data_IF_488161708317
#
_entry.id   IF_488161708317
#
_cell.length_a   1.000
_cell.length_b   1.000
_cell.length_c   1.000
_cell.angle_alpha   90.00
_cell.angle_beta   90.00
_cell.angle_gamma   90.00
#
_symmetry.space_group_name_H-M   'P 1'
#
loop_
_entity.id
_entity.type
_entity.pdbx_description
1 polymer ?
#
# COMPACT_ATOMS: atom_id res chain seq x y z
N UNK A 1 35.40 57.72 -47.96
CA UNK A 1 34.70 57.08 -47.53
C UNK A 1 33.47 56.11 -48.29
N UNK A 2 33.57 55.13 -48.53
CA UNK A 2 32.82 53.97 -48.48
C UNK A 2 33.41 53.24 -50.36
N UNK A 3 33.84 52.39 -49.84
CA UNK A 3 33.61 50.87 -50.78
C UNK A 3 32.69 50.01 -51.04
N UNK A 4 32.66 49.62 -52.06
CA UNK A 4 31.96 48.39 -52.39
C UNK A 4 30.98 47.45 -51.82
N UNK A 5 30.28 47.25 -52.46
CA UNK A 5 29.14 46.16 -52.46
C UNK A 5 29.94 44.38 -51.79
N UNK A 6 29.26 43.58 -51.50
CA UNK A 6 29.44 42.30 -51.23
C UNK A 6 28.05 41.93 -50.83
N UNK A 7 27.43 40.65 -51.64
CA UNK A 7 26.36 39.69 -52.14
C UNK A 7 26.53 38.49 -51.03
N UNK A 8 25.98 39.07 -49.84
CA UNK A 8 25.52 37.85 -48.87
C UNK A 8 24.55 36.43 -49.29
N UNK A 9 25.31 35.50 -49.39
CA UNK A 9 24.41 34.36 -49.89
C UNK A 9 23.73 33.66 -48.51
N UNK A 10 22.83 32.90 -49.07
CA UNK A 10 21.81 32.52 -48.53
C UNK A 10 22.79 31.18 -47.25
N UNK A 11 22.64 31.15 -46.77
CA UNK A 11 23.02 29.94 -45.58
C UNK A 11 21.84 29.87 -45.34
N UNK A 12 21.35 28.43 -46.07
CA UNK A 12 20.08 27.14 -45.36
C UNK A 12 20.22 27.04 -44.14
N UNK A 13 19.38 27.05 -43.32
CA UNK A 13 19.29 26.70 -42.15
C UNK A 13 18.62 24.95 -42.31
N UNK A 14 19.22 24.21 -42.03
CA UNK A 14 18.60 22.78 -41.92
C UNK A 14 18.52 23.06 -40.88
N UNK A 15 16.47 22.70 -40.26
CA UNK A 15 16.08 23.03 -39.02
C UNK A 15 15.63 21.40 -38.80
N UNK A 16 16.56 20.90 -38.25
CA UNK A 16 16.27 19.85 -37.75
C UNK A 16 15.66 19.46 -36.64
N UNK A 17 14.26 18.90 -37.21
CA UNK A 17 13.26 18.72 -36.54
C UNK A 17 13.34 17.81 -35.45
N UNK A 18 13.81 18.03 -34.01
CA UNK A 18 13.66 17.42 -33.09
C UNK A 18 12.46 16.48 -33.27
N UNK A 19 12.49 15.37 -33.43
CA UNK A 19 11.19 14.31 -32.84
C UNK A 19 10.92 14.39 -31.49
N UNK A 20 10.23 14.60 -30.85
CA UNK A 20 9.51 14.80 -29.64
C UNK A 20 9.87 13.58 -28.98
N UNK A 21 10.63 13.21 -28.08
CA UNK A 21 11.01 11.73 -27.64
C UNK A 21 9.62 11.56 -27.04
N UNK A 22 8.50 10.21 -26.87
CA UNK A 22 7.87 10.02 -26.22
C UNK A 22 7.80 9.78 -24.68
N UNK A 23 7.18 10.94 -23.75
CA UNK A 23 7.61 11.00 -22.63
C UNK A 23 7.14 9.08 -21.93
N UNK A 24 6.36 8.73 -22.08
CA UNK A 24 6.00 7.28 -21.80
C UNK A 24 5.73 6.53 -22.89
N UNK A 25 5.64 4.92 -22.62
CA UNK A 25 5.26 3.99 -23.97
C UNK A 25 5.74 2.56 -23.66
N UNK A 26 5.43 1.72 -24.77
CA UNK A 26 6.24 0.57 -24.56
C UNK A 26 7.27 0.47 -25.75
N UNK A 27 8.07 -0.66 -25.67
CA UNK A 27 9.50 -0.84 -26.56
C UNK A 27 8.88 -2.32 -26.70
N UNK A 28 8.69 -2.94 -27.77
CA UNK A 28 8.28 -4.92 -28.40
C UNK A 28 10.19 -4.85 -27.77
N UNK A 29 10.53 -5.99 -27.20
CA UNK A 29 11.74 -6.38 -27.13
C UNK A 29 12.20 -8.01 -27.71
N UNK A 30 11.37 -8.80 -27.60
CA UNK A 30 11.27 -10.08 -28.42
C UNK A 30 10.13 -10.73 -28.85
N UNK A 31 9.76 -11.71 -29.51
CA UNK A 31 8.62 -12.43 -29.60
C UNK A 31 7.82 -13.21 -28.54
N UNK A 32 8.09 -12.90 -27.36
CA UNK A 32 7.31 -12.77 -26.44
C UNK A 32 7.50 -11.90 -24.69
N UNK A 33 8.32 -10.71 -25.32
CA UNK A 33 7.65 -9.51 -24.19
C UNK A 33 8.12 -8.27 -25.28
N UNK A 34 7.41 -7.08 -23.98
CA UNK A 34 7.82 -5.51 -24.21
C UNK A 34 8.03 -5.01 -23.06
N UNK A 35 8.59 -4.18 -22.94
CA UNK A 35 8.84 -3.10 -22.13
C UNK A 35 8.02 -1.97 -22.05
N UNK A 36 7.65 -2.00 -20.94
CA UNK A 36 6.67 -0.39 -20.99
C UNK A 36 8.05 0.70 -19.95
N UNK A 37 8.01 2.01 -20.46
CA UNK A 37 8.55 2.92 -20.11
C UNK A 37 8.06 4.50 -19.66
N UNK A 38 8.54 4.68 -19.13
CA UNK A 38 8.44 6.41 -19.01
C UNK A 38 9.33 7.30 -18.06
N UNK A 39 9.75 7.96 -18.89
CA UNK A 39 11.16 8.77 -18.79
C UNK A 39 11.20 10.44 -18.05
N UNK A 40 10.99 9.50 -16.64
CA UNK A 40 11.37 10.30 -15.33
C UNK A 40 12.53 10.18 -14.38
N UNK A 41 13.43 11.29 -14.07
CA UNK A 41 14.31 10.44 -12.71
C UNK A 41 13.45 10.68 -11.52
N UNK A 42 11.73 10.99 -11.35
CA UNK A 42 11.02 10.42 -10.11
C UNK A 42 10.58 8.84 -10.33
N UNK A 43 9.97 8.63 -9.81
CA UNK A 43 8.58 6.82 -9.79
C UNK A 43 7.96 7.40 -11.25
N UNK A 44 7.67 5.77 -11.89
CA UNK A 44 6.82 5.94 -11.97
C UNK A 44 6.14 4.17 -12.30
N UNK A 45 4.92 4.26 -12.53
CA UNK A 45 3.88 2.68 -12.08
C UNK A 45 3.43 2.49 -13.71
N UNK A 46 3.30 1.57 -13.75
CA UNK A 46 2.67 1.34 -14.97
C UNK A 46 1.29 0.62 -14.51
N UNK A 47 -0.01 0.40 -15.04
CA UNK A 47 -1.58 -0.37 -14.76
C UNK A 47 -1.22 -0.88 -16.35
N UNK A 48 -1.56 -2.43 -16.39
CA UNK A 48 -1.74 -2.85 -17.63
C UNK A 48 -2.75 -4.19 -17.22
N UNK A 49 -3.33 -4.70 -18.21
CA UNK A 49 -4.12 -5.63 -18.55
C UNK A 49 -3.51 -6.46 -20.02
N UNK A 50 -3.55 -7.98 -19.85
CA UNK A 50 -3.33 -8.88 -21.26
C UNK A 50 -4.89 -9.32 -20.94
N UNK A 51 -5.03 -9.44 -22.80
CA UNK A 51 -5.93 -9.81 -22.94
C UNK A 51 -7.53 -9.26 -22.17
N UNK A 52 -8.31 -10.34 -21.78
CA UNK A 52 -9.36 -9.51 -20.81
C UNK A 52 -8.71 -10.45 -19.60
N UNK A 53 -8.10 -10.09 -19.36
CA UNK A 53 -6.97 -10.53 -17.66
C UNK A 53 -7.75 -9.24 -17.10
N UNK A 54 -6.97 -9.40 -15.67
CA UNK A 54 -7.56 -8.67 -14.38
C UNK A 54 -6.40 -7.58 -14.57
N UNK A 55 -6.44 -6.40 -14.23
CA UNK A 55 -5.57 -5.51 -14.57
C UNK A 55 -4.45 -5.15 -13.17
N UNK A 56 -2.91 -5.46 -13.41
CA UNK A 56 -1.97 -5.40 -12.61
C UNK A 56 -1.18 -3.96 -12.40
N UNK A 57 -1.23 -3.81 -11.24
CA UNK A 57 -0.32 -2.32 -11.21
C UNK A 57 1.00 -2.43 -10.52
N UNK A 58 1.96 -1.99 -11.18
CA UNK A 58 3.38 -2.00 -11.02
C UNK A 58 4.27 -0.70 -10.95
N UNK A 59 5.10 -0.87 -9.84
CA UNK A 59 6.37 0.12 -9.88
C UNK A 59 6.76 -0.12 -10.51
N UNK A 60 7.89 0.68 -11.86
CA UNK A 60 8.70 0.38 -12.85
C UNK A 60 9.76 1.04 -12.12
N UNK A 61 11.20 -0.02 -12.44
CA UNK A 61 12.18 0.23 -12.21
C UNK A 61 12.63 1.23 -12.87
N UNK A 62 13.34 2.31 -11.70
CA UNK A 62 13.89 3.13 -11.88
C UNK A 62 15.93 3.37 -11.99
N UNK A 63 16.01 4.02 -13.41
CA UNK A 63 17.47 3.92 -13.57
C UNK A 63 17.92 4.82 -14.58
N UNK A 64 18.77 5.72 -14.10
CA UNK A 64 19.34 6.69 -15.07
C UNK A 64 18.27 8.37 -15.62
N UNK A 65 17.41 8.30 -14.56
CA UNK A 65 16.28 9.79 -15.25
C UNK A 65 14.97 8.22 -15.68
N UNK A 66 14.94 7.43 -16.43
CA UNK A 66 13.98 6.29 -17.05
C UNK A 66 12.96 5.50 -16.45
N UNK A 67 12.36 5.49 -16.13
CA UNK A 67 11.19 4.02 -14.90
C UNK A 67 11.11 3.29 -16.19
N UNK A 68 11.30 1.64 -16.52
CA UNK A 68 11.13 0.60 -17.38
C UNK A 68 10.35 -0.63 -16.00
N UNK A 69 9.75 -1.12 -16.96
CA UNK A 69 9.12 -2.94 -16.73
C UNK A 69 8.87 -3.63 -18.12
N UNK A 70 9.44 -4.60 -17.71
CA UNK A 70 9.71 -5.89 -18.46
C UNK A 70 8.61 -6.97 -18.38
N UNK A 71 7.30 -6.98 -19.22
CA UNK A 71 6.03 -7.89 -19.16
C UNK A 71 6.97 -9.00 -20.40
N UNK A 72 7.04 -9.76 -19.69
CA UNK A 72 7.30 -11.83 -20.30
C UNK A 72 6.28 -12.40 -20.55
N UNK A 73 5.98 -13.42 -21.28
CA UNK A 73 5.17 -14.46 -21.55
C UNK A 73 4.04 -14.20 -22.22
N UNK A 74 4.37 -13.62 -23.04
CA UNK A 74 3.11 -12.78 -24.17
C UNK A 74 2.96 -14.13 -25.18
N UNK A 75 1.87 -13.63 -25.23
CA UNK A 75 1.15 -14.88 -26.20
C UNK A 75 1.53 -13.66 -28.15
N UNK A 76 1.48 -14.94 -28.91
CA UNK A 76 1.46 -13.84 -30.07
C UNK A 76 -0.22 -13.59 -30.48
N UNK A 77 -0.63 -12.10 -30.71
CA UNK A 77 -1.91 -11.73 -30.60
C UNK A 77 -2.50 -11.31 -29.57
N UNK A 78 -1.52 -11.32 -28.40
CA UNK A 78 -2.34 -10.66 -27.01
C UNK A 78 -2.35 -9.55 -27.35
N UNK A 79 -3.20 -8.60 -26.59
CA UNK A 79 -3.64 -7.51 -26.44
C UNK A 79 -3.20 -6.88 -24.87
N UNK A 80 -2.42 -5.67 -25.12
CA UNK A 80 -1.66 -5.38 -23.65
C UNK A 80 -2.55 -4.07 -23.57
N UNK A 81 -3.20 -3.57 -23.14
CA UNK A 81 -3.87 -2.17 -22.37
C UNK A 81 -2.95 -1.74 -21.27
N UNK A 82 -2.76 -0.90 -21.45
CA UNK A 82 -1.91 -0.29 -20.46
C UNK A 82 -2.22 1.66 -20.09
N UNK A 83 -1.86 1.85 -19.21
CA UNK A 83 -1.41 3.61 -18.74
C UNK A 83 -0.33 3.40 -17.56
N UNK A 84 -0.31 4.91 -17.16
CA UNK A 84 0.67 5.30 -16.32
C UNK A 84 0.70 5.99 -14.63
N UNK A 85 0.92 5.81 -13.86
CA UNK A 85 0.80 6.96 -13.07
C UNK A 85 2.57 7.14 -12.58
N UNK A 86 2.98 8.59 -12.63
CA UNK A 86 4.28 9.02 -12.32
C UNK A 86 4.13 10.29 -11.83
N UNK A 87 5.05 10.40 -10.98
CA UNK A 87 5.82 11.89 -10.49
C UNK A 87 6.04 13.10 -11.24
N UNK A 88 5.32 13.56 -11.72
CA UNK A 88 5.71 14.74 -12.48
C UNK A 88 6.24 15.72 -11.28
N UNK A 89 7.68 16.45 -11.72
CA UNK A 89 8.10 17.55 -10.82
C UNK A 89 7.99 18.54 -10.96
N UNK A 90 7.01 18.96 -12.54
CA UNK A 90 7.06 20.11 -12.91
C UNK A 90 5.35 20.75 -12.07
N UNK A 91 4.65 19.78 -11.67
CA UNK A 91 3.54 20.27 -11.11
C UNK A 91 4.06 19.99 -9.19
N UNK A 92 4.86 18.86 -9.36
CA UNK A 92 4.95 18.49 -7.84
C UNK A 92 3.81 17.36 -7.61
N UNK A 93 3.18 16.94 -8.69
CA UNK A 93 2.21 15.86 -8.07
C UNK A 93 2.64 14.68 -9.02
N UNK A 94 1.17 13.56 -8.58
CA UNK A 94 1.14 12.22 -9.27
C UNK A 94 0.10 12.53 -10.64
N UNK A 95 0.84 11.86 -11.77
CA UNK A 95 -0.16 12.40 -13.05
C UNK A 95 -0.28 10.96 -13.30
N UNK A 96 -1.30 11.19 -14.15
CA UNK A 96 -2.36 9.59 -15.25
C UNK A 96 -1.87 10.12 -16.43
N UNK A 97 -1.68 8.94 -16.79
CA UNK A 97 -1.93 8.67 -18.16
C UNK A 97 -3.10 8.09 -18.66
N UNK A 98 -3.87 8.31 -19.89
CA UNK A 98 -4.78 7.62 -20.27
C UNK A 98 -4.63 6.30 -20.86
N UNK A 99 -5.28 5.49 -20.88
CA UNK A 99 -5.22 3.82 -21.03
C UNK A 99 -5.06 3.87 -22.73
N UNK A 100 -3.93 3.49 -23.20
CA UNK A 100 -3.78 2.94 -24.41
C UNK A 100 -4.05 1.44 -24.55
N UNK A 101 -3.25 0.95 -25.82
CA UNK A 101 -3.58 -0.65 -26.25
C UNK A 101 -2.18 -0.65 -26.73
N UNK A 102 -1.39 -1.83 -26.86
CA UNK A 102 -0.93 -2.53 -28.07
C UNK A 102 -1.11 -4.09 -27.99
N UNK A 103 -0.65 -4.09 -29.38
CA UNK A 103 -1.32 -5.51 -29.95
C UNK A 103 0.37 -6.21 -30.35
N UNK A 104 0.30 -7.82 -29.61
CA UNK A 104 1.68 -8.33 -29.71
C UNK A 104 1.80 -8.46 -31.34
N UNK A 105 2.70 -8.91 -32.00
CA UNK A 105 2.61 -9.25 -33.07
C UNK A 105 3.51 -10.27 -33.43
N UNK A 106 4.34 -11.00 -32.31
CA UNK A 106 5.73 -11.59 -32.24
C UNK A 106 6.54 -11.85 -33.00
N UNK A 107 6.87 -10.25 -33.06
CA UNK A 107 7.99 -10.08 -34.09
C UNK A 107 8.80 -9.74 -33.29
N UNK A 108 10.34 -10.00 -34.24
CA UNK A 108 11.68 -9.55 -34.13
C UNK A 108 11.67 -7.95 -33.87
N UNK A 109 12.62 -8.19 -32.89
CA UNK A 109 13.29 -6.83 -32.67
C UNK A 109 14.70 -6.66 -33.28
N UNK A 110 15.89 -4.96 -33.82
CA UNK A 110 16.45 -4.84 -34.79
C UNK A 110 17.72 -5.53 -34.43
N UNK A 111 18.21 -6.49 -35.50
CA UNK A 111 18.99 -7.45 -35.96
C UNK A 111 20.49 -7.17 -34.39
N UNK A 112 21.31 -8.13 -34.09
CA UNK A 112 22.22 -7.99 -33.49
C UNK A 112 23.72 -7.46 -34.34
N UNK A 113 24.24 -6.52 -32.96
CA UNK A 113 25.30 -5.86 -33.51
C UNK A 113 26.71 -6.24 -32.28
N UNK A 114 26.96 -7.10 -31.82
CA UNK A 114 28.16 -7.97 -31.59
C UNK A 114 28.82 -7.59 -30.18
N UNK A 115 28.81 -8.03 -28.85
CA UNK A 115 30.04 -9.18 -28.28
C UNK A 115 30.09 -9.64 -27.10
N UNK A 116 30.28 -11.08 -26.40
CA UNK A 116 30.44 -11.74 -25.65
C UNK A 116 30.80 -11.80 -24.01
N UNK A 117 29.25 -11.31 -23.14
CA UNK A 117 29.64 -11.43 -21.74
C UNK A 117 29.12 -12.58 -21.39
N UNK A 118 29.55 -13.77 -21.31
CA UNK A 118 29.19 -14.43 -20.32
C UNK A 118 28.87 -13.59 -19.08
N UNK A 119 27.24 -13.49 -18.35
CA UNK A 119 27.48 -12.45 -16.81
C UNK A 119 26.03 -12.93 -17.02
N UNK A 120 25.52 -13.85 -16.12
CA UNK A 120 23.90 -14.37 -15.43
C UNK A 120 23.27 -13.59 -15.72
N UNK A 121 21.94 -13.89 -16.33
CA UNK A 121 20.74 -13.21 -16.57
C UNK A 121 20.56 -12.83 -15.03
N UNK A 122 20.50 -11.90 -14.38
CA UNK A 122 19.50 -11.35 -12.96
C UNK A 122 18.15 -11.57 -13.86
N UNK A 123 17.25 -12.18 -13.54
CA UNK A 123 15.96 -12.00 -13.87
C UNK A 123 15.00 -10.60 -13.01
N UNK A 124 14.64 -9.86 -13.92
CA UNK A 124 14.20 -8.50 -13.71
C UNK A 124 12.58 -8.88 -13.29
N UNK A 125 12.36 -9.54 -12.33
CA UNK A 125 10.90 -9.07 -10.98
C UNK A 125 10.10 -9.66 -11.44
N UNK A 126 10.11 -11.43 -12.21
CA UNK A 126 9.28 -12.61 -11.51
C UNK A 126 9.47 -12.80 -10.70
N UNK A 127 8.55 -12.46 -9.38
CA UNK A 127 9.12 -13.05 -8.12
C UNK A 127 9.22 -14.57 -7.78
N UNK A 128 10.05 -15.37 -8.80
CA UNK A 128 10.74 -16.63 -9.07
C UNK A 128 9.85 -17.51 -7.38
N UNK A 129 8.92 -18.26 -7.86
CA UNK A 129 8.60 -18.97 -7.07
C UNK A 129 6.97 -18.21 -5.65
N UNK A 130 6.49 -17.03 -6.14
CA UNK A 130 5.50 -16.35 -6.08
C UNK A 130 4.10 -16.12 -6.83
N UNK A 131 3.38 -16.47 -6.54
CA UNK A 131 2.09 -15.67 -7.04
C UNK A 131 0.74 -15.05 -6.41
N UNK A 132 -0.05 -14.32 -7.31
CA UNK A 132 -0.94 -13.75 -6.83
C UNK A 132 -2.25 -14.00 -6.32
N UNK A 133 -2.30 -14.14 -5.49
CA UNK A 133 -3.98 -14.84 -4.80
C UNK A 133 -5.02 -14.08 -4.51
N UNK A 134 -4.89 -13.10 -4.65
CA UNK A 134 -5.86 -12.01 -4.28
C UNK A 134 -4.73 -10.33 -4.33
N UNK A 135 -6.08 -9.52 -5.34
CA UNK A 135 -5.31 -7.94 -5.33
C UNK A 135 -6.85 -7.36 -5.14
N UNK A 136 -6.67 -6.11 -5.04
CA UNK A 136 -7.72 -5.02 -5.23
C UNK A 136 -6.69 -4.00 -5.71
N UNK A 137 -7.31 -3.55 -6.91
CA UNK A 137 -6.43 -2.41 -7.80
C UNK A 137 -7.57 -1.62 -8.07
N UNK A 138 -8.29 -0.92 -7.60
CA UNK A 138 -9.48 -0.18 -7.21
C UNK A 138 -9.71 0.62 -8.48
N UNK A 139 -9.97 -0.26 -9.67
CA UNK A 139 -9.88 0.32 -11.01
C UNK A 139 -11.45 0.86 -11.18
N UNK A 140 -12.70 0.65 -10.08
CA UNK A 140 -13.61 0.82 -10.50
C UNK A 140 -14.24 2.11 -10.11
N UNK A 141 -14.69 3.34 -9.82
CA UNK A 141 -14.71 4.62 -9.43
C UNK A 141 -16.27 4.30 -8.47
N UNK A 142 -16.13 5.22 -7.14
CA UNK A 142 -17.11 4.90 -6.51
C UNK A 142 -16.77 4.33 -5.01
N UNK A 143 -17.79 3.29 -4.65
CA UNK A 143 -17.69 2.81 -2.87
C UNK A 143 -16.56 1.74 -3.81
N UNK A 144 -15.57 1.16 -2.95
CA UNK A 144 -14.80 0.16 -2.62
C UNK A 144 -16.14 -0.97 -2.19
N UNK A 145 -15.10 -1.81 -3.14
CA UNK A 145 -15.69 -3.26 -3.82
C UNK A 145 -16.46 -4.07 -2.26
N UNK A 146 -17.64 -4.29 -2.33
CA UNK A 146 -18.30 -4.83 -1.14
C UNK A 146 -18.11 -6.25 -0.86
N UNK A 147 -17.60 -6.74 -2.29
CA UNK A 147 -16.93 -8.35 -1.78
C UNK A 147 -15.34 -8.68 -1.39
N UNK A 148 -14.66 -7.42 -1.24
CA UNK A 148 -13.24 -7.22 -0.64
C UNK A 148 -13.50 -6.56 0.97
N UNK A 149 -14.17 -5.35 1.05
CA UNK A 149 -14.11 -4.70 2.37
C UNK A 149 -15.34 -4.36 2.70
N UNK A 150 -15.73 -4.37 4.02
CA UNK A 150 -16.74 -3.92 4.98
C UNK A 150 -15.49 -2.65 5.57
N UNK A 151 -16.66 -2.18 6.14
CA UNK A 151 -16.28 -0.60 7.00
C UNK A 151 -16.68 -0.81 8.63
N UNK A 152 -15.86 -0.60 9.36
CA UNK A 152 -16.03 0.00 10.43
C UNK A 152 -16.79 1.58 10.77
N UNK A 153 -17.57 1.36 11.60
CA UNK A 153 -18.32 3.05 11.95
C UNK A 153 -18.35 3.14 13.69
N UNK A 154 -17.76 4.65 13.48
CA UNK A 154 -18.03 5.12 14.91
C UNK A 154 -16.34 5.21 15.60
N UNK A 155 -16.66 5.37 17.07
CA UNK A 155 -15.43 5.79 17.60
C UNK A 155 -15.07 4.40 18.44
N UNK A 156 -15.23 3.65 18.52
CA UNK A 156 -15.97 2.51 19.21
C UNK A 156 -16.13 2.98 20.83
N UNK A 157 -16.81 4.28 20.76
CA UNK A 157 -17.81 5.00 22.28
C UNK A 157 -18.89 3.67 22.00
N UNK A 158 -18.90 3.29 23.18
CA UNK A 158 -20.17 2.63 23.68
C UNK A 158 -20.51 3.19 25.13
N UNK A 159 -21.66 3.83 24.81
CA UNK A 159 -22.03 4.51 26.17
C UNK A 159 -22.86 3.45 27.15
N UNK A 160 -22.15 2.98 28.19
CA UNK A 160 -23.20 2.18 29.01
C UNK A 160 -22.22 0.69 29.10
N UNK A 161 -21.59 0.77 28.65
CA UNK A 161 -20.66 -0.78 28.55
C UNK A 161 -19.28 -0.50 29.25
N UNK A 162 -18.86 0.45 29.30
CA UNK A 162 -17.60 1.02 30.41
C UNK A 162 -16.38 0.86 29.89
N UNK A 163 -16.35 1.10 28.00
CA UNK A 163 -15.16 0.67 27.24
C UNK A 163 -15.47 0.83 26.40
N UNK A 164 -13.99 1.38 25.29
CA UNK A 164 -13.55 1.54 23.66
C UNK A 164 -13.56 2.95 23.35
N UNK A 165 -13.72 4.27 24.11
CA UNK A 165 -13.78 5.37 23.50
C UNK A 165 -12.25 5.64 22.80
N UNK A 166 -12.32 6.31 21.44
CA UNK A 166 -11.20 6.72 20.84
C UNK A 166 -10.63 4.91 20.18
N UNK A 167 -11.43 3.93 19.81
CA UNK A 167 -11.09 2.76 19.77
C UNK A 167 -10.05 1.78 20.44
N UNK A 168 -10.24 2.38 21.69
CA UNK A 168 -8.73 2.26 22.71
C UNK A 168 -7.81 2.86 22.74
N UNK A 169 -7.20 3.52 22.14
CA UNK A 169 -6.50 4.63 21.73
C UNK A 169 -6.64 5.96 21.74
N UNK A 170 -7.57 6.68 22.20
CA UNK A 170 -8.10 7.68 22.34
C UNK A 170 -8.36 8.93 20.75
N UNK A 171 -8.77 7.84 20.46
CA UNK A 171 -8.67 8.34 18.11
C UNK A 171 -9.54 9.81 18.74
N UNK A 172 -10.02 10.42 17.54
CA UNK A 172 -10.76 11.37 17.64
C UNK A 172 -12.01 11.23 16.45
N UNK A 173 -11.84 11.02 15.39
CA UNK A 173 -12.61 10.01 14.25
C UNK A 173 -13.87 9.87 14.62
N UNK A 174 -14.89 9.84 14.13
CA UNK A 174 -15.50 8.75 13.61
C UNK A 174 -15.55 8.58 12.19
N UNK A 175 -15.24 7.21 12.25
CA UNK A 175 -15.27 6.38 11.18
C UNK A 175 -16.88 6.20 10.59
N UNK A 176 -16.77 6.59 9.03
CA UNK A 176 -17.94 6.06 8.28
C UNK A 176 -17.49 5.63 6.56
N UNK A 177 -18.49 4.94 6.53
CA UNK A 177 -18.45 4.50 4.68
C UNK A 177 -18.15 5.37 3.81
N UNK A 178 -18.63 6.47 3.82
CA UNK A 178 -18.37 8.10 2.48
C UNK A 178 -16.83 8.70 2.72
N UNK A 179 -16.48 8.42 4.07
CA UNK A 179 -15.06 8.47 4.07
C UNK A 179 -14.19 7.98 3.13
N UNK A 180 -14.49 6.87 2.55
CA UNK A 180 -13.63 5.99 1.66
C UNK A 180 -14.22 5.68 0.25
N UNK A 181 -13.61 6.13 -0.24
CA UNK A 181 -13.99 6.13 -1.76
C UNK A 181 -12.83 5.63 -3.00
N UNK A 182 -13.24 5.02 -4.52
CA UNK A 182 -12.30 4.96 -5.42
C UNK A 182 -12.45 5.85 -6.25
N UNK A 183 -11.15 6.73 -6.61
CA UNK A 183 -11.10 7.56 -7.38
C UNK A 183 -9.66 7.73 -8.50
N UNK A 184 -9.64 7.79 -9.62
CA UNK A 184 -8.59 7.58 -10.62
C UNK A 184 -7.85 6.57 -10.15
N UNK A 185 -8.38 5.48 -9.85
CA UNK A 185 -7.52 4.02 -10.04
C UNK A 185 -7.22 3.85 -8.64
N UNK A 186 -7.41 4.74 -7.44
CA UNK A 186 -6.99 4.82 -6.25
C UNK A 186 -8.12 4.82 -5.65
N UNK A 187 -8.08 3.69 -4.13
CA UNK A 187 -8.74 3.75 -2.57
C UNK A 187 -8.25 5.46 -2.54
N UNK A 188 -9.52 6.34 -1.88
CA UNK A 188 -9.07 7.20 -0.60
C UNK A 188 -9.63 7.07 0.43
N UNK A 189 -8.90 7.44 1.51
CA UNK A 189 -9.65 7.12 2.83
C UNK A 189 -9.24 9.09 3.66
N UNK A 190 -10.44 9.60 3.36
CA UNK A 190 -10.32 11.16 3.40
C UNK A 190 -10.73 11.47 5.13
N UNK A 191 -10.03 11.75 5.83
CA UNK A 191 -9.96 13.10 7.08
C UNK A 191 -10.75 13.95 6.64
N UNK A 192 -11.80 14.36 7.76
CA UNK A 192 -12.40 15.44 6.84
C UNK A 192 -12.74 16.05 8.70
N UNK A 193 -13.10 17.94 8.55
CA UNK A 193 -13.07 18.22 9.81
C UNK A 193 -14.19 19.12 9.45
N UNK A 194 -15.89 18.93 10.22
CA UNK A 194 -16.71 19.95 9.92
C UNK A 194 -16.87 21.23 11.03
N UNK A 195 -16.94 22.38 10.58
CA UNK A 195 -17.07 23.35 11.73
C UNK A 195 -18.54 23.44 12.76
N UNK A 196 -19.43 22.32 11.94
CA UNK A 196 -20.91 22.55 13.15
C UNK A 196 -20.44 21.23 13.13
N UNK A 197 -20.63 20.21 14.84
CA UNK A 197 -20.65 19.13 15.82
C UNK A 197 -21.66 18.40 14.84
N UNK A 198 -21.46 17.13 14.71
CA UNK A 198 -23.09 16.57 14.77
C UNK A 198 -22.94 15.38 16.17
N UNK A 199 -24.28 15.57 16.89
CA UNK A 199 -24.24 15.02 17.95
C UNK A 199 -24.51 13.72 17.87
N UNK A 200 -23.72 12.63 18.40
CA UNK A 200 -24.02 11.46 18.88
C UNK A 200 -23.99 10.61 20.13
N UNK A 201 -25.23 10.02 20.33
CA UNK A 201 -25.59 9.52 21.87
C UNK A 201 -24.97 10.75 22.84
N UNK A 202 -25.21 12.02 22.61
CA UNK A 202 -24.87 13.30 23.68
C UNK A 202 -23.19 13.59 23.52
N UNK A 203 -22.39 13.38 22.69
CA UNK A 203 -21.27 13.56 22.12
C UNK A 203 -21.51 14.48 21.09
N UNK A 204 -20.22 15.90 20.98
CA UNK A 204 -19.96 16.50 19.31
C UNK A 204 -19.08 15.72 19.05
N UNK A 205 -19.57 15.71 17.38
CA UNK A 205 -18.13 14.87 16.67
C UNK A 205 -17.78 15.82 15.60
N UNK A 206 -16.71 16.44 15.43
CA UNK A 206 -16.66 17.32 14.14
C UNK A 206 -15.03 16.56 13.78
N UNK A 207 -14.52 15.10 13.36
CA UNK A 207 -14.00 15.08 12.87
C UNK A 207 -14.34 13.05 11.99
N UNK A 208 -14.09 13.11 10.93
CA UNK A 208 -14.95 12.02 10.22
C UNK A 208 -13.46 11.11 9.52
N UNK A 209 -13.65 10.06 9.03
CA UNK A 209 -12.44 9.29 8.55
C UNK A 209 -13.30 7.91 8.55
N UNK A 210 -12.55 7.11 7.70
CA UNK A 210 -12.42 5.95 7.19
C UNK A 210 -11.97 4.57 7.74
N UNK A 211 -12.20 3.37 7.95
CA UNK A 211 -11.53 2.30 8.04
C UNK A 211 -12.34 1.20 7.88
N UNK A 212 -11.59 0.69 7.29
CA UNK A 212 -12.01 -0.50 5.74
C UNK A 212 -10.95 -1.75 6.44
N UNK A 213 -12.09 -3.12 6.54
CA UNK A 213 -11.42 -4.56 6.65
C UNK A 213 -12.35 -5.48 5.56
N UNK A 214 -11.48 -6.38 5.60
CA UNK A 214 -11.67 -7.65 5.26
C UNK A 214 -11.82 -8.67 5.89
N UNK A 215 -12.27 -8.66 6.95
CA UNK A 215 -12.56 -9.25 7.92
C UNK A 215 -13.85 -10.32 7.23
N UNK A 216 -14.11 -11.34 7.44
CA UNK A 216 -15.07 -12.34 7.08
C UNK A 216 -15.39 -12.32 5.45
N UNK A 217 -14.42 -11.61 4.84
CA UNK A 217 -14.44 -11.45 3.27
C UNK A 217 -13.26 -12.30 2.72
N UNK A 218 -12.24 -12.20 3.00
CA UNK A 218 -11.09 -12.36 2.84
C UNK A 218 -9.57 -12.33 3.68
N UNK A 219 -9.20 -13.63 3.88
CA UNK A 219 -8.06 -13.75 5.20
C UNK A 219 -6.75 -14.70 4.71
N UNK A 220 -6.22 -14.74 5.43
CA UNK A 220 -5.25 -15.22 4.87
C UNK A 220 -4.21 -15.66 6.01
N UNK A 221 -3.50 -17.16 5.58
CA UNK A 221 -2.35 -17.68 6.52
C UNK A 221 -1.13 -17.53 5.78
N UNK A 222 0.06 -17.15 6.26
CA UNK A 222 1.15 -16.65 5.25
C UNK A 222 1.41 -16.15 4.09
N UNK A 223 2.26 -15.48 3.44
CA UNK A 223 2.11 -15.26 2.33
C UNK A 223 3.06 -14.07 2.55
N UNK A 224 2.91 -13.04 1.03
CA UNK A 224 3.66 -11.91 1.20
C UNK A 224 2.67 -11.01 0.60
N UNK A 225 2.31 -9.89 1.47
CA UNK A 225 1.51 -8.87 1.55
C UNK A 225 2.03 -7.63 1.82
N UNK A 226 0.89 -6.86 0.57
CA UNK A 226 1.69 -5.27 0.28
C UNK A 226 0.91 -4.71 -0.15
N UNK A 227 0.87 -3.18 0.21
CA UNK A 227 0.02 -2.34 -0.46
C UNK A 227 1.23 -1.10 -0.93
N UNK A 228 0.37 -0.17 -1.75
CA UNK A 228 1.17 1.03 -2.58
C UNK A 228 0.49 1.95 -1.87
N UNK A 229 1.28 2.91 -0.79
CA UNK A 229 0.26 3.64 -0.09
C UNK A 229 1.14 5.15 0.28
N UNK A 230 0.22 6.49 0.48
CA UNK A 230 0.85 7.48 0.02
C UNK A 230 0.14 8.10 1.23
N UNK A 231 0.51 8.64 2.34
CA UNK A 231 -0.09 9.17 3.97
C UNK A 231 -0.29 10.92 3.57
N UNK A 232 -1.04 11.53 4.78
CA UNK A 232 -1.09 12.81 4.60
C UNK A 232 0.23 13.16 4.82
N UNK A 233 1.11 12.88 6.00
CA UNK A 233 2.19 13.45 6.45
C UNK A 233 1.67 14.86 7.23
N UNK A 234 0.55 14.66 8.06
CA UNK A 234 0.21 16.23 8.68
C UNK A 234 0.24 16.03 10.03
N UNK A 235 -0.28 17.08 11.01
CA UNK A 235 0.12 16.46 12.63
C UNK A 235 -1.49 16.31 12.97
N UNK A 236 -0.89 15.10 13.81
CA UNK A 236 -2.10 14.30 14.07
C UNK A 236 -3.00 13.33 12.99
N UNK A 237 -1.97 13.03 12.07
CA UNK A 237 -2.73 12.19 11.53
C UNK A 237 -2.28 10.44 11.72
N UNK A 238 -2.73 9.75 11.65
CA UNK A 238 -1.96 7.92 12.08
C UNK A 238 -3.04 7.35 11.09
N UNK A 239 -2.74 7.45 9.75
CA UNK A 239 -2.48 6.28 8.60
C UNK A 239 -2.01 4.96 9.33
N UNK A 240 -2.98 3.58 8.87
CA UNK A 240 -2.29 2.38 9.53
C UNK A 240 -2.64 1.47 8.27
N UNK A 241 -1.96 0.93 7.68
CA UNK A 241 -2.48 -1.03 6.51
C UNK A 241 -1.73 -2.03 7.77
N UNK A 242 -2.54 -2.76 8.23
CA UNK A 242 -2.56 -3.45 9.20
C UNK A 242 -3.30 -5.07 9.51
N UNK A 243 -3.08 -6.17 9.93
CA UNK A 243 -3.90 -7.14 10.30
C UNK A 243 -4.11 -7.59 11.30
N UNK A 244 -5.08 -7.99 11.14
CA UNK A 244 -5.63 -9.10 12.81
C UNK A 244 -6.03 -10.19 13.05
N UNK A 245 -5.70 -11.37 13.27
CA UNK A 245 -6.34 -13.05 13.31
C UNK A 245 -7.58 -12.32 13.57
N UNK A 246 -8.12 -14.15 12.72
CA UNK A 246 -9.71 -13.81 12.05
C UNK A 246 -10.40 -14.53 13.53
N UNK A 247 -9.70 -15.02 14.72
CA UNK A 247 -9.95 -15.42 15.68
C UNK A 247 -11.01 -14.33 16.88
N UNK A 248 -10.52 -12.73 16.26
CA UNK A 248 -10.85 -11.72 17.25
C UNK A 248 -12.74 -11.77 17.11
N UNK A 249 -13.56 -12.07 17.79
CA UNK A 249 -14.50 -12.19 17.71
C UNK A 249 -15.18 -10.60 18.67
N UNK A 250 -14.27 -9.67 19.26
CA UNK A 250 -14.75 -8.29 19.24
C UNK A 250 -15.62 -8.40 20.82
N UNK A 251 -16.02 -9.75 20.99
CA UNK A 251 -17.08 -9.64 22.55
C UNK A 251 -16.05 -9.29 24.20
N UNK A 252 -16.41 -8.67 24.73
CA UNK A 252 -15.88 -8.66 26.59
C UNK A 252 -16.50 -9.25 26.90
N UNK A 253 -16.34 -10.97 27.31
CA UNK A 253 -17.20 -11.79 28.11
C UNK A 253 -16.99 -11.85 29.50
N UNK A 254 -17.44 -11.12 30.43
CA UNK A 254 -17.56 -11.14 31.90
C UNK A 254 -17.41 -12.29 32.76
N UNK A 255 -18.00 -13.69 32.33
CA UNK A 255 -18.22 -14.60 32.36
C UNK A 255 -17.77 -16.10 32.15
N UNK A 256 -16.54 -16.71 33.20
CA UNK A 256 -16.02 -17.60 32.76
C UNK A 256 -15.78 -18.74 33.86
N UNK A 257 -16.46 -20.22 33.30
CA UNK A 257 -16.18 -20.85 34.46
C UNK A 257 -15.97 -22.38 34.24
N UNK A 258 -15.05 -22.42 33.97
CA UNK A 258 -14.66 -24.35 33.55
C UNK A 258 -12.76 -24.45 33.98
N UNK A 259 -12.88 -25.40 33.79
CA UNK A 259 -11.42 -26.41 33.76
C UNK A 259 -10.41 -25.90 32.60
N UNK A 260 -9.38 -25.15 32.44
CA UNK A 260 -9.06 -24.66 30.88
C UNK A 260 -7.53 -25.61 30.69
N UNK A 261 -7.64 -26.10 29.62
CA UNK A 261 -5.95 -26.49 29.36
C UNK A 261 -5.75 -26.02 27.29
N UNK A 262 -4.60 -26.30 27.11
CA UNK A 262 -3.86 -25.93 25.83
C UNK A 262 -4.57 -25.21 24.67
N UNK A 263 -5.73 -25.21 24.33
CA UNK A 263 -6.38 -24.33 23.23
C UNK A 263 -7.55 -24.08 23.57
N UNK A 264 -7.88 -23.95 24.75
CA UNK A 264 -9.19 -23.70 25.14
C UNK A 264 -10.27 -21.74 25.13
N UNK A 265 -10.60 -21.31 23.93
CA UNK A 265 -11.31 -20.32 23.60
C UNK A 265 -10.56 -18.59 23.52
N UNK A 266 -10.52 -17.80 22.89
CA UNK A 266 -10.24 -16.84 22.32
C UNK A 266 -11.26 -15.71 22.02
N UNK A 267 -11.98 -14.54 21.93
CA UNK A 267 -11.05 -13.78 22.19
C UNK A 267 -11.63 -12.35 23.11
N UNK A 268 -11.67 -12.68 24.33
CA UNK A 268 -11.93 -11.28 25.04
C UNK A 268 -10.90 -10.70 25.76
N UNK A 269 -9.66 -10.64 24.92
CA UNK A 269 -9.00 -9.40 25.01
C UNK A 269 -8.31 -10.00 23.64
N UNK A 270 -8.07 -8.56 22.71
CA UNK A 270 -7.65 -8.04 21.44
C UNK A 270 -6.13 -8.97 20.84
N UNK A 271 -5.36 -8.79 21.57
CA UNK A 271 -3.72 -9.33 21.76
C UNK A 271 -3.74 -10.43 21.52
N UNK A 272 -4.66 -11.38 22.22
CA UNK A 272 -4.79 -12.94 21.90
C UNK A 272 -5.23 -13.11 20.81
N UNK A 273 -5.62 -12.32 19.64
CA UNK A 273 -6.04 -12.91 18.17
C UNK A 273 -4.75 -12.48 17.37
N UNK A 274 -3.76 -11.68 18.27
CA UNK A 274 -2.90 -11.15 17.72
C UNK A 274 -2.39 -10.23 16.69
N UNK A 275 -1.66 -9.20 16.57
CA UNK A 275 -2.33 -7.75 15.40
C UNK A 275 -0.38 -7.72 14.67
N UNK A 276 -0.84 -7.49 13.35
CA UNK A 276 0.55 -7.34 12.73
C UNK A 276 0.32 -5.32 11.85
N UNK A 277 1.07 -4.95 12.38
CA UNK A 277 1.13 -3.99 11.80
C UNK A 277 2.46 -3.84 10.94
N UNK A 278 2.11 -3.83 9.47
CA UNK A 278 2.68 -3.42 8.16
C UNK A 278 3.34 -2.26 8.16
N UNK A 279 2.53 -1.28 8.07
CA UNK A 279 2.27 0.08 8.00
C UNK A 279 1.57 0.93 9.01
N UNK A 280 2.21 1.74 9.72
CA UNK A 280 2.01 3.13 10.83
C UNK A 280 2.49 4.20 10.59
N UNK A 281 1.83 5.47 10.49
CA UNK A 281 2.29 6.53 10.26
C UNK A 281 1.84 7.77 11.05
N UNK A 282 2.49 8.78 11.80
CA UNK A 282 2.08 9.64 12.79
C UNK A 282 2.84 11.11 12.39
N UNK A 283 1.44 11.97 12.67
CA UNK A 283 2.16 13.36 12.36
C UNK A 283 3.28 13.22 10.38
N UNK A 284 3.82 14.37 11.24
CA UNK A 284 4.40 14.78 10.19
C UNK A 284 5.96 14.25 9.92
N UNK A 285 6.12 12.80 10.57
CA UNK A 285 7.28 12.00 10.49
C UNK A 285 7.72 11.13 9.21
N UNK A 286 9.00 11.54 9.06
CA UNK A 286 9.99 11.10 7.87
C UNK A 286 10.17 9.49 7.98
N UNK A 287 9.62 9.12 8.76
CA UNK A 287 9.75 7.52 9.76
C UNK A 287 8.53 6.86 9.65
N UNK A 288 8.38 5.66 8.97
CA UNK A 288 7.15 4.55 8.81
C UNK A 288 7.34 3.80 10.80
N UNK A 289 6.19 3.05 11.64
CA UNK A 289 6.24 2.59 12.63
C UNK A 289 6.22 1.17 12.06
N UNK A 290 6.47 -0.60 12.26
CA UNK A 290 5.74 -1.24 12.21
C UNK A 290 5.85 -2.33 13.38
N UNK A 291 5.24 -2.77 13.69
CA UNK A 291 4.75 -3.48 14.82
C UNK A 291 3.90 -4.82 15.48
N UNK A 292 3.89 -5.69 16.16
CA UNK A 292 3.58 -7.05 16.28
C UNK A 292 3.41 -7.47 17.87
N UNK A 293 2.02 -7.29 17.99
CA UNK A 293 1.55 -7.55 19.17
C UNK A 293 0.90 -9.20 19.45
N UNK A 294 0.85 -9.58 20.46
CA UNK A 294 0.09 -10.98 20.59
C UNK A 294 0.44 -10.61 22.36
N UNK A 295 -0.16 -11.56 22.84
CA UNK A 295 -0.49 -12.42 24.45
C UNK A 295 0.40 -12.86 24.92
N UNK A 296 1.17 -12.57 25.92
CA UNK A 296 2.61 -12.93 26.68
C UNK A 296 2.41 -14.46 26.96
N UNK A 297 0.94 -14.48 27.59
CA UNK A 297 0.52 -15.80 28.19
C UNK A 297 1.27 -16.15 29.48
N UNK A 298 1.45 -14.89 30.33
CA UNK A 298 1.72 -14.54 31.39
C UNK A 298 1.04 -15.44 32.96
N UNK A 299 -0.07 -16.38 32.83
CA UNK A 299 -0.57 -16.63 33.26
C UNK A 299 -1.47 -16.25 34.27
N UNK A 300 -2.30 -14.48 33.64
CA UNK A 300 -3.43 -14.06 34.97
C UNK A 300 -4.48 -13.73 33.75
N UNK A 301 -5.27 -14.86 33.53
CA UNK A 301 -6.66 -14.74 33.44
C UNK A 301 -7.40 -14.18 34.47
N UNK A 302 -8.36 -12.73 33.96
CA UNK A 302 -8.79 -11.76 33.55
C UNK A 302 -8.33 -10.67 34.11
N UNK A 303 -7.33 -9.82 33.15
CA UNK A 303 -6.93 -8.38 33.89
C UNK A 303 -5.72 -8.37 35.19
N UNK A 304 -4.37 -8.16 34.98
CA UNK A 304 -3.43 -8.04 35.08
C UNK A 304 -2.42 -6.94 34.52
N UNK A 305 -1.94 -5.90 34.45
CA UNK A 305 -1.44 -5.19 33.41
C UNK A 305 0.06 -6.22 33.37
N UNK A 306 0.32 -5.78 31.89
CA UNK A 306 2.03 -6.40 31.05
C UNK A 306 1.31 -7.58 30.07
N UNK A 307 0.23 -8.04 30.41
CA UNK A 307 -0.17 -9.19 29.46
C UNK A 307 0.08 -9.20 27.98
N UNK A 308 0.30 -8.25 27.14
CA UNK A 308 0.74 -8.12 25.93
C UNK A 308 1.97 -7.65 25.91
N UNK A 309 2.34 -8.26 24.67
CA UNK A 309 3.94 -7.72 24.12
C UNK A 309 3.81 -7.20 22.95
N UNK A 310 4.31 -6.25 22.78
CA UNK A 310 4.83 -5.48 21.50
C UNK A 310 6.46 -5.37 20.94
N UNK A 311 7.02 -5.35 19.69
CA UNK A 311 8.00 -5.56 19.19
C UNK A 311 8.15 -4.28 17.86
N UNK A 312 7.68 -2.67 18.31
CA UNK A 312 7.91 -1.73 17.41
C UNK A 312 9.45 -1.65 16.98
N UNK A 313 9.08 -1.18 15.63
CA UNK A 313 10.29 -0.76 14.72
C UNK A 313 9.73 0.27 13.74
N UNK A 314 10.86 1.49 13.72
CA UNK A 314 10.97 2.38 13.04
C UNK A 314 11.88 2.47 11.59
N UNK A 315 11.37 2.62 10.79
CA UNK A 315 12.29 2.35 8.95
C UNK A 315 12.33 4.32 8.39
N UNK A 316 13.50 4.56 8.28
CA UNK A 316 13.06 6.60 6.74
C UNK A 316 11.71 5.84 5.85
N UNK A 317 11.26 6.47 5.74
CA UNK A 317 10.21 6.67 4.48
C UNK A 317 10.69 7.73 3.59
N UNK A 318 11.39 8.82 3.70
CA UNK A 318 11.21 10.10 3.30
C UNK A 318 10.14 10.79 3.22
N UNK A 319 9.73 11.28 2.10
CA UNK A 319 8.54 12.04 2.23
C UNK A 319 7.30 10.64 1.99
N UNK A 320 6.72 10.76 2.87
CA UNK A 320 5.72 9.52 3.41
C UNK A 320 4.63 10.39 2.70
N UNK A 321 4.40 11.32 2.07
CA UNK A 321 3.34 11.87 0.87
C UNK A 321 3.13 11.34 -0.28
N UNK A 322 4.61 10.93 -0.83
CA UNK A 322 4.70 10.16 -2.29
C UNK A 322 4.50 8.64 -1.67
N UNK A 323 3.68 7.87 -2.73
CA UNK A 323 3.51 6.26 -2.69
C UNK A 323 4.91 5.77 -2.19
N UNK A 324 4.45 4.97 -1.49
CA UNK A 324 5.61 3.89 -0.61
C UNK A 324 4.81 2.49 -1.07
N UNK A 325 5.91 1.44 -1.09
CA UNK A 325 5.20 -0.11 -0.82
C UNK A 325 5.78 -0.19 0.22
N UNK A 326 5.02 -0.83 1.00
CA UNK A 326 4.82 -1.29 2.05
C UNK A 326 4.36 -3.03 2.29
N UNK A 327 5.50 -3.61 2.91
CA UNK A 327 5.56 -5.03 2.10
C UNK A 327 5.86 -6.08 3.49
N UNK A 328 4.91 -7.11 3.62
CA UNK A 328 5.71 -8.44 4.83
C UNK A 328 5.67 -9.72 3.93
N UNK A 329 6.64 -10.11 4.25
CA UNK A 329 6.83 -11.70 3.89
C UNK A 329 6.49 -12.25 4.93
N UNK A 330 5.52 -13.28 5.35
CA UNK A 330 4.97 -13.91 6.64
C UNK A 330 4.67 -14.83 6.02
N UNK A 331 5.74 -16.00 7.12
CA UNK A 331 5.69 -17.59 7.11
C UNK A 331 5.94 -18.07 8.48
N UNK A 332 6.21 -19.70 8.47
CA UNK A 332 5.92 -19.97 9.67
C UNK A 332 6.97 -20.24 10.96
N UNK A 333 8.03 -19.29 10.44
CA UNK A 333 9.17 -18.94 11.38
C UNK A 333 9.35 -17.83 12.00
N UNK A 334 9.34 -16.42 10.50
CA UNK A 334 9.36 -15.10 11.14
C UNK A 334 8.28 -14.77 10.17
N UNK A 335 8.14 -13.08 10.24
CA UNK A 335 7.66 -11.56 9.88
C UNK A 335 8.76 -11.06 8.94
N UNK A 336 9.09 -10.93 7.91
CA UNK A 336 10.07 -9.73 7.86
C UNK A 336 9.40 -8.64 6.84
N UNK A 337 9.62 -7.26 7.50
CA UNK A 337 8.98 -6.20 6.75
C UNK A 337 9.83 -5.39 5.69
N UNK A 338 9.40 -5.04 4.85
CA UNK A 338 10.33 -3.98 3.53
C UNK A 338 9.81 -3.29 3.35
N UNK A 339 10.00 -1.71 2.83
CA UNK A 339 9.85 -0.68 2.61
C UNK A 339 10.96 -0.49 1.13
N UNK A 340 9.54 -0.44 -0.11
CA UNK A 340 10.17 0.12 -1.45
C UNK A 340 10.68 -1.51 -1.34
N UNK A 341 10.48 -2.46 -1.78
CA UNK A 341 11.39 -3.95 -1.57
C UNK A 341 12.17 -4.13 -3.15
N UNK A 342 11.61 -3.10 -4.20
CA UNK A 342 11.80 -3.14 -5.89
C UNK A 342 12.97 -2.49 -5.75
N UNK A 343 13.48 -1.42 -4.90
CA UNK A 343 14.71 -0.45 -4.38
C UNK A 343 15.53 -0.91 -3.50
N UNK A 344 15.14 -1.42 -2.83
CA UNK A 344 15.32 -2.13 -1.81
C UNK A 344 15.06 -3.65 -1.13
N UNK A 345 15.62 -4.62 -1.27
CA UNK A 345 15.18 -5.91 -1.64
C UNK A 345 15.50 -6.36 0.33
N UNK A 346 16.13 -5.61 0.91
CA UNK A 346 16.56 -6.09 2.24
C UNK A 346 15.64 -5.84 3.34
N UNK A 347 15.12 -6.59 4.33
CA UNK A 347 14.49 -6.27 5.03
C UNK A 347 14.45 -4.86 5.93
N UNK A 348 13.68 -4.36 6.26
CA UNK A 348 14.05 -2.92 7.23
C UNK A 348 13.87 -3.71 8.57
N UNK A 349 13.15 -5.15 9.10
CA UNK A 349 12.17 -5.80 10.54
C UNK A 349 12.44 -6.77 10.02
N UNK A 350 12.98 -7.83 10.99
CA UNK A 350 12.74 -9.03 11.10
C UNK A 350 12.14 -9.54 12.79
N UNK A 351 10.83 -10.50 12.53
CA UNK A 351 10.82 -11.00 14.00
C UNK A 351 10.61 -12.76 13.43
N UNK A 352 11.30 -13.49 14.84
CA UNK A 352 10.87 -14.75 14.90
C UNK A 352 9.99 -14.89 15.46
N UNK A 353 8.82 -15.54 14.89
CA UNK A 353 7.86 -15.92 15.41
C UNK A 353 7.78 -17.90 15.85
N UNK A 354 8.48 -17.76 15.79
CA UNK A 354 8.44 -19.75 16.09
C UNK A 354 8.52 -20.14 17.49
N UNK A 355 8.64 -19.14 18.40
CA UNK A 355 8.82 -19.59 19.59
C UNK A 355 6.91 -19.46 19.72
N UNK A 356 6.96 -21.04 20.74
CA UNK A 356 6.03 -21.40 21.52
C UNK A 356 4.59 -20.31 21.97
N UNK A 357 5.27 -19.16 22.57
CA UNK A 357 3.85 -18.39 22.70
C UNK A 357 3.85 -17.36 21.54
N UNK A 358 4.11 -17.41 20.66
CA UNK A 358 3.10 -16.23 19.25
C UNK A 358 2.36 -17.46 18.53
N UNK A 359 1.70 -18.49 19.14
CA UNK A 359 0.73 -18.94 18.23
C UNK A 359 -0.19 -18.44 17.76
N UNK A 360 -0.74 -17.41 17.80
CA UNK A 360 -1.13 -16.00 17.01
C UNK A 360 -0.88 -16.21 15.69
N UNK A 361 0.05 -16.07 15.12
CA UNK A 361 0.72 -15.62 14.15
C UNK A 361 0.84 -17.13 13.20
N UNK A 362 0.06 -17.99 13.32
CA UNK A 362 0.20 -19.10 12.99
C UNK A 362 -1.49 -19.68 12.47
N UNK A 363 -2.39 -18.34 12.57
CA UNK A 363 -3.67 -18.34 12.11
C UNK A 363 -3.80 -17.47 11.00
N UNK A 364 -5.09 -17.18 10.08
CA UNK A 364 -5.74 -17.03 8.98
C UNK A 364 -5.69 -15.49 10.00
N UNK A 365 -5.35 -14.27 9.23
CA UNK A 365 -5.21 -12.75 9.20
C UNK A 365 -6.20 -12.09 8.18
N UNK A 366 -7.23 -11.12 8.41
CA UNK A 366 -7.63 -10.18 7.40
C UNK A 366 -7.04 -8.84 7.76
N UNK A 367 -7.03 -8.14 7.19
CA UNK A 367 -6.49 -6.63 6.48
C UNK A 367 -7.31 -5.63 7.03
N UNK A 368 -6.82 -4.42 7.23
CA UNK A 368 -7.65 -3.35 7.55
C UNK A 368 -6.50 -1.93 7.19
N UNK A 369 -7.82 -0.90 6.81
CA UNK A 369 -6.73 -0.13 6.31
C UNK A 369 -7.78 1.19 6.84
N UNK A 370 -7.03 2.47 7.86
CA UNK A 370 -7.83 3.30 7.88
C UNK A 370 -6.62 4.48 8.08
N UNK A 371 -7.30 5.96 8.32
CA UNK A 371 -6.79 6.72 8.66
C UNK A 371 -7.70 7.65 10.06
N UNK A 372 -6.80 6.87 11.32
CA UNK A 372 -7.10 7.51 12.45
C UNK A 372 -7.14 8.78 12.62
N UNK A 373 -6.98 9.94 13.83
CA UNK A 373 -6.85 11.34 14.03
C UNK A 373 -6.88 11.48 15.32
N UNK A 374 -5.52 11.89 15.73
CA UNK A 374 -4.92 11.86 17.09
C UNK A 374 -4.96 10.80 17.60
N UNK A 375 -4.76 10.54 19.29
CA UNK A 375 -4.49 9.72 19.72
C UNK A 375 -3.20 9.14 20.79
N UNK A 376 -3.25 8.37 21.38
CA UNK A 376 -2.09 8.18 22.05
C UNK A 376 -0.51 8.04 20.97
N UNK A 377 -0.68 7.62 20.27
CA UNK A 377 0.54 6.72 18.99
C UNK A 377 1.15 8.12 18.49
N UNK A 378 -0.15 9.42 18.08
CA UNK A 378 0.27 10.41 17.55
C UNK A 378 0.74 11.54 18.71
N UNK A 379 0.65 10.77 20.08
CA UNK A 379 0.74 11.96 21.18
C UNK A 379 -0.81 12.83 20.96
N UNK A 380 -1.70 12.83 21.93
CA UNK A 380 -2.81 13.31 21.80
C UNK A 380 -2.51 15.19 21.62
N UNK A 381 -2.68 15.03 20.24
CA UNK A 381 -1.83 16.11 19.22
C UNK A 381 -3.17 16.57 17.92
N UNK A 382 -3.50 18.05 18.62
CA UNK A 382 -4.98 18.43 18.00
C UNK A 382 -4.49 18.55 16.17
N UNK A 383 -4.94 17.78 14.92
CA UNK A 383 -4.74 17.79 13.80
C UNK A 383 -5.06 19.38 13.57
N UNK A 384 -4.41 20.06 12.90
CA UNK A 384 -4.78 21.18 12.44
C UNK A 384 -5.91 21.67 11.49
N UNK A 385 -6.88 22.22 11.82
CA UNK A 385 -7.99 22.62 11.10
C UNK A 385 -7.77 22.92 9.62
N UNK A 386 -6.72 23.81 9.15
CA UNK A 386 -6.54 23.95 8.46
C UNK A 386 -5.48 23.25 7.31
N UNK A 387 -5.23 21.99 7.45
CA UNK A 387 -5.34 21.03 6.69
C UNK A 387 -6.06 20.07 6.14
N UNK A 388 -7.14 20.00 6.92
CA UNK A 388 -8.37 19.57 6.00
C UNK A 388 -8.58 19.68 4.91
N UNK A 389 -9.20 19.00 3.73
CA UNK A 389 -9.19 17.93 4.12
C UNK A 389 -7.83 16.42 3.95
N UNK A 390 -7.94 15.45 4.95
CA UNK A 390 -6.22 15.07 4.93
C UNK A 390 -6.61 13.66 3.97
N UNK A 391 -5.61 12.83 3.39
CA UNK A 391 -6.05 11.88 2.42
C UNK A 391 -4.94 10.90 2.58
N UNK A 392 -5.18 9.48 2.63
CA UNK A 392 -4.54 8.34 2.82
C UNK A 392 -4.91 8.06 1.73
N UNK A 393 -3.50 7.77 0.68
CA UNK A 393 -4.52 7.23 -0.85
C UNK A 393 -3.57 6.03 -0.63
N UNK A 394 -4.19 4.67 -1.58
CA UNK A 394 -3.50 3.29 -2.04
C UNK A 394 -4.15 3.02 -2.99
N UNK A 395 -2.83 2.68 -3.79
CA UNK A 395 -2.63 2.25 -4.99
C UNK A 395 -3.67 0.53 -5.42
N UNK A 396 -2.73 0.31 -5.09
CA UNK A 396 -3.28 -1.74 -4.60
C UNK A 396 -3.13 -1.92 -3.56
N UNK A 397 -3.72 -2.99 -3.23
CA UNK A 397 -3.20 -3.91 -2.06
C UNK A 397 -3.45 -5.22 -2.27
N UNK A 398 -1.87 -6.09 -2.65
CA UNK A 398 -1.93 -7.62 -3.11
C UNK A 398 -1.30 -7.90 -2.05
N UNK A 399 -1.88 -9.79 -2.63
CA UNK A 399 -1.42 -10.95 -1.76
C UNK A 399 -0.99 -12.07 -2.94
N UNK A 400 0.16 -12.65 -2.25
CA UNK A 400 0.87 -13.63 -2.87
C UNK A 400 1.16 -14.56 -2.30
N UNK A 401 1.24 -15.59 -2.73
CA UNK A 401 1.46 -16.60 -2.48
C UNK A 401 2.41 -17.71 -3.23
N UNK A 402 3.74 -18.29 -1.63
CA UNK A 402 4.76 -19.36 -2.34
C UNK A 402 4.36 -20.39 -3.18
N UNK A 403 4.76 -20.53 -4.70
CA UNK A 403 4.67 -21.32 -5.42
C UNK A 403 5.02 -22.80 -4.75
N UNK A 404 4.59 -23.53 -4.33
CA UNK A 404 5.06 -25.13 -4.04
C UNK A 404 6.20 -26.06 -4.87
#
# INVERSE_FOLDING_TARGET
MNLRTASSGALAAFLFTCNAHALSGVEPVDASSLRFFVDTPAWADVHYRVDNGHQLNIRMQQAGGRNTYLLSELDEGADVSYAFTYWDLGCNCARETGWNSYQHDGGSGPGDGGDPGNGGNPDGGDDAGWSVVWEDTFDQAGAPNSANWNYHVGNGFNPGLGGFQGWGNGEWEWYRPENSYVENGQLIIRGEFDSAPTEINGRSWYQWSGRLTTQGKQSWQYGRIEARIAVPGARGTWPAFWMMGDACDGSVTTAYTAPMSRYDVMASNWSSCGEVDIMEHRNTEQAYTQNLFWDIRAGLYPWAGDTTANVPNSAPVGDPRQFNLYTIEWHAQEIRWYLNRESNPEPVHVIDISKPNMEEFHRPYHLILNLALSGTFTGPTDPDINDFPLYMKVDYVRVWKQNR
#
